data_IF_333794391313
#
_entry.id   IF_333794391313
#
_cell.length_a   1.000
_cell.length_b   1.000
_cell.length_c   1.000
_cell.angle_alpha   90.00
_cell.angle_beta   90.00
_cell.angle_gamma   90.00
#
_symmetry.space_group_name_H-M   'P 1'
#
loop_
_entity.id
_entity.type
_entity.pdbx_description
1 polymer ?
#
# COMPACT_ATOMS: atom_id res chain seq x y z
N UNK A 1 -57.35 9.44 29.65
CA UNK A 1 -55.80 8.87 29.48
C UNK A 1 -55.25 9.33 27.81
N UNK A 2 -54.64 11.12 28.05
CA UNK A 2 -53.99 11.19 26.20
C UNK A 2 -52.82 10.46 26.16
N UNK A 3 -52.18 10.07 24.81
CA UNK A 3 -51.24 8.87 24.28
C UNK A 3 -50.44 10.24 24.25
N UNK A 4 -49.03 10.27 24.84
CA UNK A 4 -48.17 11.44 23.93
C UNK A 4 -47.94 10.89 22.81
N UNK A 5 -47.62 11.90 21.60
CA UNK A 5 -47.01 11.42 20.37
C UNK A 5 -45.58 10.95 20.38
N UNK A 6 -45.14 10.20 20.09
CA UNK A 6 -43.90 9.33 19.90
C UNK A 6 -43.21 10.35 18.89
N UNK A 7 -42.18 11.22 19.33
CA UNK A 7 -41.08 12.41 18.67
C UNK A 7 -40.31 11.66 18.06
N UNK A 8 -40.30 11.29 16.93
CA UNK A 8 -38.88 10.56 16.14
C UNK A 8 -37.60 10.56 16.77
N UNK A 9 -36.80 9.30 16.99
CA UNK A 9 -35.65 9.34 17.25
C UNK A 9 -34.94 10.16 16.71
N UNK A 10 -34.38 11.16 17.37
CA UNK A 10 -33.18 11.89 16.95
C UNK A 10 -32.06 11.27 15.73
N UNK A 11 -31.42 11.05 14.78
CA UNK A 11 -30.75 10.64 14.06
C UNK A 11 -29.11 10.02 14.62
N UNK A 12 -28.61 9.03 14.86
CA UNK A 12 -27.78 8.86 15.44
C UNK A 12 -26.39 9.95 15.24
N UNK A 13 -26.00 10.72 15.46
CA UNK A 13 -24.91 11.54 15.05
C UNK A 13 -23.63 10.78 15.26
N UNK A 14 -22.89 10.63 14.20
CA UNK A 14 -21.11 10.16 14.65
C UNK A 14 -20.70 8.62 15.07
N UNK A 15 -21.16 7.92 14.76
CA UNK A 15 -20.41 6.42 14.45
C UNK A 15 -19.19 6.28 13.34
N UNK A 16 -17.82 7.71 13.35
CA UNK A 16 -16.83 6.52 12.58
C UNK A 16 -16.46 5.85 13.03
N UNK A 17 -16.39 5.00 12.22
CA UNK A 17 -15.71 3.79 11.71
C UNK A 17 -14.25 3.81 12.83
N UNK A 18 -13.89 2.50 13.47
CA UNK A 18 -12.76 2.93 14.22
C UNK A 18 -11.39 2.74 13.67
N UNK A 19 -11.32 2.27 12.49
CA UNK A 19 -10.22 2.37 11.10
C UNK A 19 -10.11 4.31 10.65
N UNK A 20 -10.86 4.48 10.88
CA UNK A 20 -10.92 6.47 10.72
C UNK A 20 -10.65 7.45 11.51
N UNK A 21 -10.48 6.73 12.73
CA UNK A 21 -10.26 7.07 13.78
C UNK A 21 -8.66 6.79 13.91
N UNK A 22 -8.30 5.57 14.33
CA UNK A 22 -7.20 5.41 13.72
C UNK A 22 -6.44 5.86 13.01
N UNK A 23 -6.92 5.83 11.92
CA UNK A 23 -6.08 7.10 10.12
C UNK A 23 -6.26 8.39 10.62
N UNK A 24 -7.08 9.05 11.25
CA UNK A 24 -7.08 10.51 11.91
C UNK A 24 -6.13 11.10 12.83
N UNK A 25 -6.28 9.78 13.91
CA UNK A 25 -4.71 9.81 14.78
C UNK A 25 -3.57 9.80 14.36
N UNK A 26 -3.42 8.90 13.55
CA UNK A 26 -2.02 8.89 12.83
C UNK A 26 -1.91 10.37 12.29
N UNK A 27 -2.38 10.58 11.11
CA UNK A 27 -2.11 11.82 10.64
C UNK A 27 -2.14 13.26 10.87
N UNK A 28 -2.80 13.38 12.35
CA UNK A 28 -2.66 14.24 13.54
C UNK A 28 -1.41 14.30 13.77
N UNK A 29 -0.65 12.99 14.55
CA UNK A 29 0.47 13.18 14.75
C UNK A 29 1.46 12.60 14.02
N UNK A 30 1.72 13.05 12.67
CA UNK A 30 1.98 12.92 11.60
C UNK A 30 2.83 14.68 11.38
N UNK A 31 1.19 15.59 11.61
CA UNK A 31 1.47 16.96 11.43
C UNK A 31 1.71 17.53 11.94
N UNK A 32 1.53 17.24 13.39
CA UNK A 32 2.12 17.88 14.54
C UNK A 32 3.54 17.43 15.04
N UNK A 33 4.24 16.73 14.04
CA UNK A 33 5.76 16.48 14.36
C UNK A 33 5.94 16.99 13.20
N UNK A 34 5.37 17.19 11.83
CA UNK A 34 5.97 17.89 10.92
C UNK A 34 5.95 19.69 11.10
N UNK A 35 4.75 20.01 11.52
CA UNK A 35 4.84 21.47 12.43
C UNK A 35 5.84 22.08 13.36
N UNK A 36 6.83 20.73 14.12
CA UNK A 36 7.58 20.93 15.40
C UNK A 36 9.06 21.24 15.02
N UNK A 37 9.52 20.87 13.52
CA UNK A 37 10.88 21.05 13.02
C UNK A 37 11.29 21.55 12.18
N UNK A 38 11.93 22.48 12.31
CA UNK A 38 12.83 23.47 11.05
C UNK A 38 13.21 22.55 10.20
N UNK A 39 12.76 22.73 8.87
CA UNK A 39 13.46 21.71 7.95
C UNK A 39 14.91 21.92 7.97
N UNK A 40 15.63 21.30 6.72
CA UNK A 40 17.02 21.08 6.57
C UNK A 40 17.47 22.42 5.86
N UNK A 41 16.43 22.80 5.33
CA UNK A 41 16.65 23.92 4.32
C UNK A 41 15.63 25.26 5.53
N UNK A 42 16.57 26.40 5.57
CA UNK A 42 15.87 27.61 5.43
C UNK A 42 14.78 27.98 5.08
N UNK A 43 14.86 27.06 3.44
CA UNK A 43 13.76 27.91 2.15
C UNK A 43 12.30 26.57 2.25
N UNK A 44 11.47 27.30 2.76
CA UNK A 44 10.33 26.22 2.94
C UNK A 44 10.06 25.55 1.17
N UNK A 45 10.42 26.11 0.41
CA UNK A 45 10.21 25.52 -1.22
C UNK A 45 11.12 24.14 -1.44
N UNK A 46 12.45 24.57 -0.73
CA UNK A 46 13.57 23.60 -0.84
C UNK A 46 13.50 22.33 -0.14
N UNK A 47 12.54 22.67 1.19
CA UNK A 47 11.95 21.94 2.04
C UNK A 47 10.92 20.55 1.54
N UNK A 48 10.09 21.05 0.98
CA UNK A 48 9.30 20.18 0.46
C UNK A 48 9.87 19.56 -0.74
N UNK A 49 10.81 19.83 -1.76
CA UNK A 49 11.40 19.16 -2.64
C UNK A 49 12.43 18.20 -1.80
N UNK A 50 13.31 18.28 -0.86
CA UNK A 50 13.93 17.47 -0.18
C UNK A 50 12.94 16.03 0.02
N UNK A 51 11.45 16.60 0.70
CA UNK A 51 10.91 15.94 1.21
C UNK A 51 10.20 14.96 0.59
N UNK A 52 9.49 15.41 -0.85
CA UNK A 52 9.14 14.63 -2.01
C UNK A 52 10.50 13.48 -2.62
N UNK A 53 11.52 13.98 -2.50
CA UNK A 53 13.06 12.96 -2.73
C UNK A 53 13.15 12.29 -2.13
N UNK A 54 13.47 12.59 -0.47
CA UNK A 54 13.17 11.73 0.29
C UNK A 54 12.17 10.77 0.64
N UNK A 55 11.26 10.54 0.49
CA UNK A 55 9.85 10.21 0.66
C UNK A 55 9.68 8.93 -0.91
N UNK A 56 10.29 9.80 -1.55
CA UNK A 56 10.33 8.49 -3.27
C UNK A 56 11.65 7.55 -2.94
N UNK A 57 12.26 7.80 -2.37
CA UNK A 57 13.94 6.92 -2.15
C UNK A 57 13.31 5.61 -1.24
N UNK A 58 12.36 6.60 0.30
CA UNK A 58 11.96 5.74 1.58
C UNK A 58 11.33 4.73 1.03
N UNK A 59 10.16 4.79 -0.06
CA UNK A 59 9.55 3.92 -0.70
C UNK A 59 9.89 3.15 -1.07
N UNK A 60 11.06 3.56 -2.14
CA UNK A 60 11.69 1.90 -2.84
C UNK A 60 12.47 0.89 -2.00
N UNK A 61 12.59 1.76 -0.88
CA UNK A 61 13.63 0.97 0.41
C UNK A 61 12.61 0.11 0.94
N UNK A 62 11.61 0.73 1.19
CA UNK A 62 10.61 -0.23 1.59
C UNK A 62 9.62 -0.88 1.34
N UNK A 63 9.44 -0.84 0.15
CA UNK A 63 9.21 -1.55 -1.42
C UNK A 63 10.21 -3.12 -1.40
N UNK A 64 11.41 -2.93 -0.79
CA UNK A 64 12.12 -4.00 -1.57
C UNK A 64 12.27 -5.17 0.02
N UNK A 65 12.38 -4.25 1.16
CA UNK A 65 11.72 -4.99 2.41
C UNK A 65 11.01 -5.58 2.79
N UNK A 66 9.55 -5.06 2.27
CA UNK A 66 8.17 -5.61 2.05
C UNK A 66 8.59 -6.81 1.54
N UNK A 67 8.73 -7.04 0.02
CA UNK A 67 9.03 -7.88 -0.78
C UNK A 67 9.77 -8.94 0.00
N UNK A 68 10.96 -8.89 0.36
CA UNK A 68 12.24 -9.67 0.89
C UNK A 68 11.47 -10.34 2.08
N UNK A 69 10.81 -9.37 3.16
CA UNK A 69 10.28 -10.26 4.22
C UNK A 69 9.04 -11.08 3.91
N UNK A 70 8.06 -10.71 3.24
CA UNK A 70 7.14 -11.57 2.33
C UNK A 70 7.75 -12.68 1.99
N UNK A 71 8.68 -12.79 0.68
CA UNK A 71 9.62 -14.20 0.24
C UNK A 71 10.51 -14.68 1.32
N UNK A 72 11.34 -14.04 2.69
CA UNK A 72 11.70 -15.18 3.30
C UNK A 72 10.37 -16.07 4.57
N UNK A 73 9.66 -15.15 4.71
CA UNK A 73 8.34 -16.06 5.16
C UNK A 73 7.61 -17.48 4.80
N UNK A 74 8.36 -17.90 3.52
CA UNK A 74 7.31 -18.54 2.72
C UNK A 74 9.05 -19.83 1.74
N UNK A 75 9.88 -19.18 1.71
CA UNK A 75 10.96 -20.04 0.97
C UNK A 75 12.44 -19.57 1.91
N UNK A 76 13.10 -20.45 1.43
CA UNK A 76 14.65 -20.29 1.88
C UNK A 76 15.40 -18.73 1.50
N UNK A 77 16.41 -18.66 2.95
CA UNK A 77 16.78 -17.48 2.54
C UNK A 77 17.92 -17.50 1.02
N UNK A 78 18.43 -18.34 0.22
CA UNK A 78 18.91 -18.36 -0.88
C UNK A 78 18.03 -17.91 -2.16
N UNK A 79 16.36 -18.74 -2.22
CA UNK A 79 15.95 -18.89 -3.04
C UNK A 79 15.09 -17.47 -3.00
N UNK A 80 14.79 -17.12 -1.98
CA UNK A 80 14.23 -15.58 -1.78
C UNK A 80 14.90 -14.56 -2.37
N UNK A 81 16.49 -14.63 -2.41
CA UNK A 81 17.27 -13.70 -2.63
C UNK A 81 17.29 -13.51 -4.35
N UNK A 82 17.73 -15.23 -4.76
CA UNK A 82 17.54 -15.19 -6.39
C UNK A 82 15.91 -14.72 -7.11
N UNK A 83 14.96 -14.95 -6.24
CA UNK A 83 13.41 -14.07 -6.67
C UNK A 83 13.83 -12.50 -6.95
N UNK A 84 14.59 -11.88 -6.09
CA UNK A 84 14.52 -10.79 -5.87
C UNK A 84 15.35 -10.16 -6.65
N UNK A 85 16.86 -10.61 -7.56
CA UNK A 85 17.61 -10.26 -7.99
C UNK A 85 17.04 -10.66 -9.70
N UNK A 86 16.58 -11.75 -9.72
CA UNK A 86 16.37 -12.05 -10.95
C UNK A 86 14.33 -11.20 -11.61
N UNK A 87 14.08 -10.44 -10.80
CA UNK A 87 13.30 -9.37 -11.32
C UNK A 87 13.65 -8.05 -12.07
N UNK A 88 13.17 -7.66 -12.97
CA UNK A 88 13.68 -6.95 -14.00
C UNK A 88 13.22 -5.77 -13.99
N UNK A 89 14.11 -4.59 -13.72
CA UNK A 89 14.30 -3.35 -12.98
C UNK A 89 13.00 -2.43 -13.68
N UNK A 90 13.34 -2.74 -15.28
CA UNK A 90 12.82 -1.62 -16.04
C UNK A 90 11.57 -2.10 -15.86
N UNK A 91 10.85 -3.16 -15.75
CA UNK A 91 9.09 -3.49 -15.45
C UNK A 91 8.36 -3.18 -14.83
N UNK A 92 9.53 -2.89 -13.27
CA UNK A 92 8.90 -2.13 -12.01
C UNK A 92 8.61 -1.07 -12.23
N UNK A 93 9.45 -0.24 -13.20
CA UNK A 93 9.31 0.91 -12.94
C UNK A 93 8.26 1.31 -14.09
N UNK A 94 7.90 1.06 -14.85
CA UNK A 94 6.50 1.05 -16.04
C UNK A 94 5.29 0.68 -15.10
N UNK A 95 5.74 -0.49 -14.21
CA UNK A 95 4.16 -0.23 -13.44
C UNK A 95 3.99 0.77 -12.35
N UNK A 96 4.68 1.22 -11.57
CA UNK A 96 4.61 2.13 -10.82
C UNK A 96 4.31 3.68 -11.17
N UNK A 97 4.84 3.67 -12.42
CA UNK A 97 4.34 4.78 -13.45
C UNK A 97 2.73 4.70 -13.17
N UNK A 98 2.29 3.64 -13.88
CA UNK A 98 0.91 3.84 -14.31
C UNK A 98 0.08 3.48 -12.78
N UNK A 99 0.65 2.99 -11.81
CA UNK A 99 0.46 2.78 -10.75
C UNK A 99 -0.29 4.42 -10.11
N UNK A 100 1.02 5.00 -9.90
CA UNK A 100 0.93 6.47 -9.70
C UNK A 100 0.24 7.47 -10.43
N UNK A 101 -0.26 7.37 -11.49
CA UNK A 101 -1.18 7.91 -12.41
C UNK A 101 -2.54 7.74 -12.26
N UNK A 102 -2.74 6.02 -11.98
CA UNK A 102 -4.16 5.90 -11.45
C UNK A 102 -4.67 6.36 -10.17
N UNK A 103 -3.28 6.35 -9.30
CA UNK A 103 -4.00 6.92 -7.97
C UNK A 103 -3.86 8.19 -7.29
N UNK A 104 -3.20 9.26 -8.61
CA UNK A 104 -3.49 10.93 -8.49
C UNK A 104 -4.25 11.45 -7.50
N UNK A 105 -5.96 10.50 -8.44
CA UNK A 105 -7.24 11.08 -8.10
C UNK A 105 -7.92 10.17 -6.65
N UNK A 106 -8.47 10.65 -5.91
CA UNK A 106 -9.32 10.40 -5.21
C UNK A 106 -10.33 8.66 -5.17
N UNK A 107 -11.13 9.32 -6.70
CA UNK A 107 -11.97 8.53 -7.70
C UNK A 107 -10.88 6.84 -8.02
N UNK A 108 -9.79 7.11 -8.82
CA UNK A 108 -8.62 6.43 -9.04
C UNK A 108 -8.07 5.54 -8.14
N UNK A 109 -7.82 5.89 -7.19
CA UNK A 109 -7.09 5.12 -5.90
C UNK A 109 -8.53 4.24 -5.32
N UNK A 110 -9.98 4.76 -5.40
CA UNK A 110 -10.93 4.04 -4.79
C UNK A 110 -11.46 2.76 -6.28
N UNK A 111 -11.07 3.22 -7.30
CA UNK A 111 -11.46 2.41 -8.21
C UNK A 111 -9.91 1.05 -8.56
N UNK A 112 -9.05 1.59 -8.32
CA UNK A 112 -7.73 0.40 -8.55
C UNK A 112 -7.88 0.14 -7.36
N UNK A 113 -7.74 0.33 -6.03
CA UNK A 113 -7.74 0.19 -4.95
C UNK A 113 -9.15 -1.35 -4.45
N UNK A 114 -10.20 -0.81 -4.89
CA UNK A 114 -11.59 -1.92 -4.97
C UNK A 114 -11.64 -3.00 -5.88
N UNK A 115 -10.68 -2.23 -7.36
CA UNK A 115 -11.02 -4.00 -7.75
C UNK A 115 -9.82 -5.11 -7.13
N UNK A 116 -8.41 -4.07 -6.84
CA UNK A 116 -7.61 -4.83 -6.29
C UNK A 116 -8.38 -6.04 -4.94
N UNK A 117 -8.85 -5.06 -4.02
CA UNK A 117 -9.44 -6.05 -3.27
C UNK A 117 -10.60 -7.38 -3.57
N UNK A 118 -11.29 -6.24 -4.83
CA UNK A 118 -12.14 -7.66 -5.14
C UNK A 118 -11.56 -8.91 -5.50
N UNK A 119 -10.47 -8.69 -6.91
CA UNK A 119 -9.56 -9.32 -6.89
C UNK A 119 -9.17 -10.66 -5.85
N UNK A 120 -8.50 -9.90 -4.99
CA UNK A 120 -7.98 -10.87 -3.95
C UNK A 120 -9.27 -11.05 -3.07
N UNK A 121 -10.65 -11.27 -2.79
CA UNK A 121 -11.43 -12.05 -2.74
C UNK A 121 -11.80 -12.98 -3.00
N UNK A 122 -11.81 -12.07 -4.90
CA UNK A 122 -11.98 -13.30 -6.27
C UNK A 122 -11.13 -14.56 -6.01
N UNK A 123 -9.58 -14.47 -5.81
CA UNK A 123 -8.77 -15.76 -5.86
C UNK A 123 -8.89 -16.26 -4.98
N UNK A 124 -8.94 -15.42 -3.49
CA UNK A 124 -9.05 -16.23 -2.49
C UNK A 124 -10.44 -17.71 -2.09
N UNK A 125 -11.51 -17.21 -2.51
CA UNK A 125 -12.83 -17.71 -3.10
C UNK A 125 -12.91 -19.22 -3.81
N UNK A 126 -12.49 -18.61 -4.82
CA UNK A 126 -12.52 -19.75 -6.15
C UNK A 126 -11.83 -20.68 -6.63
N UNK A 127 -10.50 -19.42 -6.45
CA UNK A 127 -9.28 -20.29 -7.32
C UNK A 127 -7.79 -20.49 -6.54
N UNK A 128 -7.81 -20.76 -5.29
CA UNK A 128 -6.98 -20.74 -4.90
C UNK A 128 -5.93 -21.62 -4.74
N UNK A 129 -6.20 -22.69 -5.19
CA UNK A 129 -5.42 -23.56 -5.77
C UNK A 129 -4.49 -23.25 -6.92
N UNK A 130 -5.16 -22.82 -8.16
CA UNK A 130 -4.43 -22.41 -9.43
C UNK A 130 -3.73 -20.68 -9.10
N UNK A 131 -4.56 -20.19 -8.18
CA UNK A 131 -3.78 -18.82 -8.33
C UNK A 131 -2.61 -19.27 -7.09
N UNK A 132 -2.43 -20.37 -6.48
CA UNK A 132 -0.87 -20.60 -6.16
C UNK A 132 -0.30 -21.41 -6.52
N UNK A 133 -0.62 -22.08 -7.27
CA UNK A 133 0.44 -23.10 -8.72
C UNK A 133 0.99 -21.96 -9.57
N UNK A 134 -0.33 -20.91 -10.01
CA UNK A 134 0.19 -20.08 -11.07
C UNK A 134 1.70 -18.79 -10.25
N UNK A 135 1.51 -18.53 -9.40
CA UNK A 135 2.11 -17.98 -8.45
C UNK A 135 3.36 -18.33 -8.08
N UNK A 136 3.37 -20.08 -7.84
CA UNK A 136 4.99 -20.78 -7.48
C UNK A 136 5.60 -20.77 -8.71
N UNK A 137 4.76 -20.64 -9.93
CA UNK A 137 5.77 -20.79 -11.35
C UNK A 137 6.20 -19.59 -11.76
N UNK A 138 5.61 -18.72 -11.20
CA UNK A 138 6.22 -17.23 -11.92
C UNK A 138 7.05 -16.67 -10.80
N UNK A 139 7.15 -17.42 -9.73
CA UNK A 139 8.00 -17.16 -8.46
C UNK A 139 9.53 -17.79 -8.84
N UNK A 140 9.17 -19.06 -9.44
CA UNK A 140 10.29 -20.19 -9.81
C UNK A 140 11.35 -19.95 -11.15
N UNK A 141 10.15 -19.12 -12.31
CA UNK A 141 11.07 -18.51 -13.43
C UNK A 141 11.69 -17.46 -12.46
N UNK A 142 11.10 -16.56 -12.02
CA UNK A 142 12.08 -15.43 -11.34
C UNK A 142 13.39 -15.93 -11.06
N UNK A 143 13.15 -16.71 -9.97
CA UNK A 143 14.38 -17.05 -9.18
C UNK A 143 15.30 -18.23 -10.34
N UNK A 144 14.94 -18.62 -11.27
CA UNK A 144 16.05 -19.21 -12.33
C UNK A 144 16.59 -17.68 -13.12
N UNK A 145 16.01 -16.68 -13.24
CA UNK A 145 16.64 -15.49 -14.29
C UNK A 145 17.54 -15.51 -13.29
N UNK A 146 17.31 -14.97 -12.10
CA UNK A 146 17.85 -14.44 -11.12
C UNK A 146 19.54 -15.34 -10.78
N UNK A 147 19.46 -16.46 -11.12
CA UNK A 147 20.77 -17.18 -11.07
C UNK A 147 21.98 -16.96 -11.89
N UNK A 148 20.82 -16.49 -13.44
CA UNK A 148 21.48 -16.48 -14.58
C UNK A 148 21.95 -15.14 -14.75
N UNK A 149 21.94 -14.03 -13.44
CA UNK A 149 22.19 -12.60 -13.99
C UNK A 149 23.30 -12.60 -12.66
#
# INVERSE_FOLDING_TARGET
MSKRPILPEPAPQDRKRPVSRALGKARSGISKGIQKVQGPSPNPATNILIADVAMRSAMIVFRRSVERALLRARYDPETAREIVDGKPRMRSLATAVVAREATKSKAGMLLVGGAMLAKVAFDRGRNRRNAERDGRRQLAKQALKGRED
#
